data_IF_443313534557
#
_entry.id   IF_443313534557
#
_cell.length_a   1.000
_cell.length_b   1.000
_cell.length_c   1.000
_cell.angle_alpha   90.00
_cell.angle_beta   90.00
_cell.angle_gamma   90.00
#
_symmetry.space_group_name_H-M   'P 1'
#
loop_
_entity.id
_entity.type
_entity.pdbx_description
1 polymer ?
#
# COMPACT_ATOMS: atom_id res chain seq x y z
N UNK A 1 -3.77 2.66 -37.86
CA UNK A 1 -3.32 1.41 -37.22
C UNK A 1 -2.58 1.58 -35.65
N UNK A 2 -3.01 2.61 -35.19
CA UNK A 2 -3.00 3.11 -33.78
C UNK A 2 -3.77 2.64 -32.56
N UNK A 3 -4.79 2.96 -32.91
CA UNK A 3 -6.15 3.44 -32.04
C UNK A 3 -6.46 1.72 -31.40
N UNK A 4 -6.14 0.71 -31.82
CA UNK A 4 -6.44 -0.58 -31.76
C UNK A 4 -5.13 -1.40 -30.68
N UNK A 5 -3.86 -1.24 -31.03
CA UNK A 5 -2.87 -1.87 -30.39
C UNK A 5 -2.98 -1.18 -29.29
N UNK A 6 -2.61 -0.28 -28.06
CA UNK A 6 -2.82 0.35 -27.40
C UNK A 6 -3.62 0.09 -26.11
N UNK A 7 -4.96 -0.20 -26.33
CA UNK A 7 -5.85 -0.59 -25.67
C UNK A 7 -6.11 -2.13 -25.54
N UNK A 8 -5.46 -2.87 -26.39
CA UNK A 8 -5.53 -4.33 -26.21
C UNK A 8 -4.32 -4.52 -25.18
N UNK A 9 -2.86 -4.21 -25.47
CA UNK A 9 -1.61 -4.03 -24.83
C UNK A 9 -2.21 -3.90 -23.36
N UNK A 10 -2.80 -2.85 -22.91
CA UNK A 10 -3.57 -2.45 -21.49
C UNK A 10 -4.47 -3.63 -21.47
N UNK A 11 -5.36 -3.90 -22.10
CA UNK A 11 -6.54 -5.11 -21.51
C UNK A 11 -5.39 -5.95 -21.06
N UNK A 12 -4.42 -6.41 -22.07
CA UNK A 12 -4.07 -7.96 -21.32
C UNK A 12 -2.89 -7.98 -20.11
N UNK A 13 -2.46 -6.84 -20.30
CA UNK A 13 -2.00 -6.39 -19.14
C UNK A 13 -2.32 -5.99 -17.83
N UNK A 14 -3.99 -5.78 -18.02
CA UNK A 14 -4.65 -5.20 -16.81
C UNK A 14 -5.41 -6.76 -16.51
N UNK A 15 -5.63 -7.67 -17.38
CA UNK A 15 -6.55 -8.88 -17.28
C UNK A 15 -5.15 -9.92 -16.47
N UNK A 16 -3.87 -9.85 -17.22
CA UNK A 16 -2.65 -10.37 -16.27
C UNK A 16 -2.58 -9.98 -14.55
N UNK A 17 -2.85 -8.81 -14.77
CA UNK A 17 -2.63 -8.33 -13.57
C UNK A 17 -3.81 -8.51 -12.62
N UNK A 18 -5.13 -8.93 -12.82
CA UNK A 18 -6.30 -8.99 -12.43
C UNK A 18 -6.09 -10.91 -11.87
N UNK A 19 -5.42 -11.81 -12.47
CA UNK A 19 -5.64 -13.27 -12.10
C UNK A 19 -4.45 -13.27 -11.15
N UNK A 20 -3.23 -12.67 -11.54
CA UNK A 20 -2.23 -12.24 -10.34
C UNK A 20 -2.62 -11.75 -9.04
N UNK A 21 -3.80 -11.02 -8.75
CA UNK A 21 -4.07 -10.37 -7.51
C UNK A 21 -5.06 -10.98 -6.98
N UNK A 22 -5.70 -12.27 -7.50
CA UNK A 22 -6.69 -12.87 -7.10
C UNK A 22 -6.09 -14.24 -6.05
N UNK A 23 -4.88 -14.75 -6.61
CA UNK A 23 -3.99 -15.37 -5.34
C UNK A 23 -3.56 -14.46 -4.18
N UNK A 24 -3.27 -12.70 -4.19
CA UNK A 24 -2.81 -12.42 -3.44
C UNK A 24 -3.29 -11.94 -2.01
N UNK A 25 -2.93 -12.86 -0.92
CA UNK A 25 -3.64 -12.60 0.55
C UNK A 25 -3.85 -11.54 1.05
N UNK A 26 -2.55 -10.22 0.57
CA UNK A 26 -2.51 -9.29 1.46
C UNK A 26 -1.42 -7.94 1.13
N UNK A 27 -2.56 -7.21 0.91
CA UNK A 27 -1.32 -5.65 -0.09
C UNK A 27 -1.68 -4.61 0.58
N UNK A 28 -0.27 -3.51 0.69
CA UNK A 28 -0.58 -2.53 0.85
C UNK A 28 -0.75 -1.32 -0.38
N UNK A 29 -1.45 -0.62 -0.05
CA UNK A 29 -2.10 0.46 -1.16
C UNK A 29 -0.47 2.06 -0.81
N UNK A 30 -0.20 2.73 -1.76
CA UNK A 30 0.38 4.21 -2.12
C UNK A 30 -0.10 4.73 -2.79
N UNK A 31 -0.56 6.15 -2.43
CA UNK A 31 -0.72 6.65 -3.42
C UNK A 31 0.13 8.50 -3.85
N UNK A 32 0.34 8.46 -4.86
CA UNK A 32 1.29 10.07 -4.88
C UNK A 32 0.56 10.55 -5.58
N UNK A 33 0.49 12.11 -5.12
CA UNK A 33 -0.10 13.12 -5.84
C UNK A 33 0.82 14.15 -6.56
N UNK A 34 0.60 13.91 -8.32
CA UNK A 34 1.39 15.01 -8.44
C UNK A 34 0.91 15.98 -9.49
N UNK A 35 1.44 17.11 -9.77
CA UNK A 35 0.97 17.84 -10.84
C UNK A 35 1.83 17.72 -12.18
N UNK A 36 0.98 17.90 -12.97
CA UNK A 36 1.77 17.81 -14.96
C UNK A 36 2.15 18.86 -15.13
N UNK A 37 3.26 18.80 -15.97
CA UNK A 37 3.54 20.08 -16.63
C UNK A 37 2.55 20.77 -17.11
N UNK A 38 0.98 20.14 -17.63
CA UNK A 38 0.20 21.16 -17.91
C UNK A 38 -0.69 21.70 -17.09
N UNK A 39 -0.43 21.92 -15.60
CA UNK A 39 -0.82 21.99 -14.51
C UNK A 39 -1.65 21.10 -14.29
N UNK A 40 -2.35 20.22 -14.38
CA UNK A 40 -3.36 19.26 -14.19
C UNK A 40 -2.80 18.11 -13.13
N UNK A 41 -3.73 18.07 -11.76
CA UNK A 41 -3.06 17.48 -10.92
C UNK A 41 -3.44 15.95 -11.12
N UNK A 42 -2.96 15.12 -10.46
CA UNK A 42 -3.29 13.54 -10.69
C UNK A 42 -2.57 12.74 -9.53
N UNK A 43 -3.21 11.62 -8.97
CA UNK A 43 -3.23 10.87 -7.98
C UNK A 43 -2.86 9.43 -9.14
N UNK A 44 -1.58 8.72 -8.76
CA UNK A 44 -1.26 7.27 -9.13
C UNK A 44 -1.32 6.33 -7.75
N UNK A 45 -1.91 5.52 -8.12
CA UNK A 45 -2.68 4.44 -6.89
C UNK A 45 -1.75 3.34 -7.33
N UNK A 46 -0.38 2.49 -6.38
CA UNK A 46 -0.02 1.65 -6.42
C UNK A 46 -0.09 0.49 -5.80
N UNK A 47 -0.32 -0.68 -6.27
CA UNK A 47 -0.22 -1.69 -5.04
C UNK A 47 1.25 -2.74 -4.72
N UNK A 48 1.30 -2.97 -3.70
CA UNK A 48 2.59 -3.60 -3.24
C UNK A 48 1.85 -4.95 -2.23
N UNK A 49 2.46 -5.94 -2.67
CA UNK A 49 3.02 -7.23 -1.93
C UNK A 49 4.17 -8.12 -1.82
N UNK A 50 4.33 -8.98 -1.22
CA UNK A 50 5.36 -10.22 -0.88
C UNK A 50 4.59 -11.53 -1.64
N UNK A 51 5.55 -11.40 -2.79
CA UNK A 51 5.71 -13.01 -3.86
C UNK A 51 5.73 -13.57 -2.65
N UNK A 52 5.40 -15.25 -3.48
CA UNK A 52 5.23 -16.48 -2.76
C UNK A 52 7.47 -16.74 -2.62
N UNK A 53 8.20 -16.07 -3.40
CA UNK A 53 9.63 -15.89 -3.38
C UNK A 53 10.30 -14.93 -2.42
N UNK A 54 9.32 -14.30 -1.17
CA UNK A 54 9.93 -13.40 -0.67
C UNK A 54 10.13 -12.33 -1.26
N UNK A 55 9.70 -12.07 -2.47
CA UNK A 55 9.79 -10.78 -3.37
C UNK A 55 9.09 -9.86 -2.90
N UNK A 56 9.28 -8.14 -3.09
CA UNK A 56 8.12 -7.19 -2.57
C UNK A 56 7.92 -7.04 -4.47
N UNK A 57 6.60 -7.34 -4.03
CA UNK A 57 6.10 -6.73 -5.87
C UNK A 57 5.64 -5.35 -6.02
N UNK A 58 5.54 -4.24 -6.89
CA UNK A 58 4.42 -3.29 -7.18
C UNK A 58 3.88 -2.93 -8.26
N UNK A 59 2.67 -2.45 -8.27
CA UNK A 59 2.36 -2.48 -9.36
C UNK A 59 1.48 -1.61 -9.41
N UNK A 60 1.13 -0.64 -10.99
CA UNK A 60 0.59 0.76 -10.86
C UNK A 60 -1.36 0.22 -11.46
N UNK A 61 -2.01 0.76 -10.15
CA UNK A 61 -3.49 0.23 -10.24
C UNK A 61 -4.23 1.30 -11.58
N UNK A 62 -3.71 2.33 -11.10
CA UNK A 62 -4.64 3.51 -11.98
C UNK A 62 -3.67 4.51 -11.30
N UNK A 63 -4.15 5.89 -12.63
CA UNK A 63 -3.65 7.04 -12.28
C UNK A 63 -4.80 8.17 -13.22
N UNK A 64 -5.87 8.58 -11.77
CA UNK A 64 -6.60 9.38 -11.70
C UNK A 64 -6.41 10.79 -11.84
N UNK A 65 -7.18 11.76 -12.82
CA UNK A 65 -7.05 13.08 -12.81
C UNK A 65 -8.05 13.53 -11.63
N UNK A 66 -7.49 14.84 -11.06
CA UNK A 66 -7.68 15.13 -9.49
C UNK A 66 -8.34 16.74 -9.89
N UNK A 67 -9.77 16.75 -10.56
CA UNK A 67 -10.19 17.79 -10.87
C UNK A 67 -10.59 18.94 -9.46
N UNK A 68 -11.13 18.16 -8.47
CA UNK A 68 -11.01 18.46 -7.09
C UNK A 68 -9.43 18.79 -6.32
N UNK A 69 -10.04 19.55 -5.32
CA UNK A 69 -8.88 20.11 -4.25
C UNK A 69 -8.94 18.93 -3.57
N UNK A 70 -7.16 18.62 -3.51
CA UNK A 70 -6.27 17.69 -2.16
C UNK A 70 -6.76 17.61 -1.40
N UNK A 71 -8.09 17.77 -0.38
CA UNK A 71 -8.63 17.39 1.09
C UNK A 71 -8.41 16.28 1.15
N UNK A 72 -8.57 15.40 2.33
CA UNK A 72 -8.24 14.24 2.74
C UNK A 72 -9.71 12.97 2.30
N UNK A 73 -10.82 13.95 2.12
CA UNK A 73 -12.20 13.46 2.09
C UNK A 73 -11.89 13.29 0.75
N UNK A 74 -11.26 13.83 -0.18
CA UNK A 74 -11.35 13.77 -1.72
C UNK A 74 -10.80 12.71 -2.18
N UNK A 75 -9.66 12.69 -1.43
CA UNK A 75 -8.83 11.60 -1.89
C UNK A 75 -9.15 10.08 -1.54
N UNK A 76 -9.45 10.23 -0.47
CA UNK A 76 -10.39 9.43 0.02
C UNK A 76 -11.71 8.73 -0.31
N UNK A 77 -12.26 9.81 -1.45
CA UNK A 77 -13.30 9.07 -1.94
C UNK A 77 -12.98 8.48 -3.55
N UNK A 78 -11.57 9.29 -4.16
CA UNK A 78 -11.29 8.98 -5.23
C UNK A 78 -10.69 7.09 -5.15
N UNK A 79 -9.94 7.09 -4.00
CA UNK A 79 -9.43 5.51 -3.57
C UNK A 79 -11.04 4.53 -3.47
N UNK A 80 -11.93 5.13 -2.69
CA UNK A 80 -13.22 4.48 -2.15
C UNK A 80 -13.35 3.45 -3.84
N UNK A 81 -13.70 4.81 -4.99
CA UNK A 81 -14.09 4.78 -6.32
C UNK A 81 -13.40 4.12 -7.04
N UNK A 82 -12.01 3.33 -6.83
CA UNK A 82 -11.37 2.31 -7.14
C UNK A 82 -11.36 1.05 -6.66
N UNK A 83 -12.22 0.86 -5.69
CA UNK A 83 -12.30 -0.35 -5.22
C UNK A 83 -13.60 -0.83 -5.16
N UNK A 84 -14.76 0.15 -5.12
CA UNK A 84 -16.58 -0.20 -5.27
C UNK A 84 -16.98 -0.39 -6.77
N UNK A 85 -16.11 -0.42 -8.01
CA UNK A 85 -16.88 -0.99 -9.03
C UNK A 85 -17.28 0.52 -9.94
N UNK A 86 -17.18 1.32 -9.54
CA UNK A 86 -17.75 2.96 -9.56
C UNK A 86 -17.66 3.61 -11.13
N UNK A 87 -16.49 3.13 -11.39
CA UNK A 87 -16.06 3.14 -12.67
C UNK A 87 -16.36 2.28 -13.43
N UNK A 88 -16.86 0.96 -14.13
CA UNK A 88 -17.31 0.24 -14.42
C UNK A 88 -16.01 -0.45 -15.30
N UNK A 89 -15.21 -0.68 -13.94
CA UNK A 89 -13.75 -1.52 -14.75
C UNK A 89 -13.88 -2.40 -13.74
N UNK A 90 -13.81 -3.64 -13.63
CA UNK A 90 -13.77 -5.10 -12.90
C UNK A 90 -12.76 -4.87 -11.72
N UNK A 91 -13.97 -5.32 -10.21
CA UNK A 91 -13.34 -5.06 -9.38
C UNK A 91 -12.28 -5.40 -8.83
N UNK A 92 -11.13 -4.85 -8.35
CA UNK A 92 -9.84 -5.36 -7.92
C UNK A 92 -10.13 -5.76 -6.65
N UNK A 93 -11.17 -5.71 -5.73
CA UNK A 93 -11.74 -6.81 -4.61
C UNK A 93 -10.25 -6.13 -3.33
N UNK A 94 -10.11 -4.80 -3.23
CA UNK A 94 -9.08 -4.85 -2.89
C UNK A 94 -9.07 -4.42 -0.81
N UNK A 95 -10.66 -4.22 -0.37
CA UNK A 95 -10.63 -4.44 0.97
C UNK A 95 -11.07 -5.84 1.46
N UNK A 96 -11.21 -6.66 0.75
CA UNK A 96 -11.03 -7.80 1.35
C UNK A 96 -9.37 -8.45 2.07
N UNK A 97 -8.47 -7.73 0.78
CA UNK A 97 -6.75 -8.13 1.13
C UNK A 97 -5.72 -6.96 1.87
N UNK A 98 -6.48 -6.12 1.65
CA UNK A 98 -6.33 -4.81 2.98
C UNK A 98 -5.85 -5.41 4.22
N UNK A 99 -5.04 -6.13 4.85
CA UNK A 99 -4.73 -6.48 6.23
C UNK A 99 -5.33 -5.60 7.15
N UNK A 100 -5.74 -5.90 8.33
CA UNK A 100 -6.45 -5.11 9.37
C UNK A 100 -4.95 -4.83 10.31
N UNK A 101 -4.67 -3.89 9.71
CA UNK A 101 -3.35 -2.93 10.63
C UNK A 101 -3.45 -2.99 12.05
N UNK A 102 -4.82 -2.95 12.98
CA UNK A 102 -5.34 -2.81 14.28
C UNK A 102 -3.95 -3.88 15.21
N UNK A 103 -4.35 -5.64 14.80
CA UNK A 103 -4.00 -6.53 15.40
C UNK A 103 -2.18 -6.55 15.29
N UNK A 104 -1.66 -6.32 13.97
CA UNK A 104 -0.23 -6.21 14.00
C UNK A 104 0.42 -5.26 14.48
N UNK A 105 -0.03 -4.15 15.09
CA UNK A 105 0.68 -2.77 15.28
C UNK A 105 0.46 -3.22 16.82
N UNK A 106 -0.94 -3.61 17.36
CA UNK A 106 -1.24 -3.58 18.58
C UNK A 106 0.19 -5.00 19.03
N UNK A 107 0.47 -6.25 18.27
CA UNK A 107 1.70 -6.91 18.78
C UNK A 107 2.81 -6.38 18.34
N UNK A 108 2.89 -5.74 17.74
CA UNK A 108 4.02 -4.74 17.68
C UNK A 108 4.48 -3.78 18.83
N UNK A 109 3.19 -3.30 19.09
CA UNK A 109 3.59 -2.33 20.31
C UNK A 109 3.59 -3.21 22.33
N UNK A 110 3.12 -4.15 21.67
CA UNK A 110 3.23 -4.96 23.04
C UNK A 110 4.55 -5.53 23.34
N UNK A 111 5.39 -5.94 22.00
CA UNK A 111 6.37 -6.45 21.65
C UNK A 111 7.82 -5.10 22.11
N UNK A 112 7.11 -4.22 21.47
CA UNK A 112 8.32 -2.91 21.59
C UNK A 112 7.92 -2.64 23.60
N UNK A 113 6.98 -2.54 24.05
CA UNK A 113 6.85 -2.57 25.45
C UNK A 113 7.64 -3.14 26.64
N UNK A 114 7.65 -4.33 26.27
CA UNK A 114 7.90 -6.05 27.23
C UNK A 114 9.40 -5.43 26.65
N UNK A 115 9.73 -4.88 25.61
CA UNK A 115 11.90 -5.54 25.79
C UNK A 115 12.31 -3.86 26.43
N UNK A 116 11.61 -2.56 26.31
CA UNK A 116 11.58 -1.38 26.85
C UNK A 116 11.33 -1.60 28.73
N UNK A 117 10.16 -2.47 29.31
CA UNK A 117 9.89 -2.66 30.75
C UNK A 117 11.25 -3.48 30.90
N UNK A 118 11.94 -4.69 30.16
CA UNK A 118 12.35 -5.64 30.93
C UNK A 118 13.77 -5.75 30.28
N UNK A 119 15.15 -5.05 30.80
CA UNK A 119 16.52 -5.31 31.25
C UNK A 119 17.02 -6.45 30.52
N UNK A 120 16.75 -7.30 31.46
CA UNK A 120 17.23 -8.84 31.27
C UNK A 120 16.56 -9.50 30.09
N UNK A 121 15.60 -9.03 29.57
CA UNK A 121 14.79 -9.57 28.40
C UNK A 121 15.62 -8.68 26.94
N UNK A 122 15.74 -7.72 27.13
CA UNK A 122 16.62 -6.78 26.46
C UNK A 122 17.79 -7.27 26.44
N UNK A 123 18.66 -7.57 27.52
CA UNK A 123 20.11 -7.99 27.58
C UNK A 123 19.99 -9.21 26.47
N UNK A 124 18.94 -9.74 26.81
CA UNK A 124 19.25 -11.14 25.95
C UNK A 124 18.90 -11.16 24.73
N UNK A 125 18.13 -10.38 24.37
CA UNK A 125 17.99 -10.10 22.66
C UNK A 125 19.46 -9.66 22.01
N UNK A 126 19.67 -8.60 22.54
CA UNK A 126 20.83 -7.73 22.13
C UNK A 126 22.20 -9.11 22.01
N UNK A 127 22.32 -10.01 23.16
CA UNK A 127 23.33 -11.29 22.87
C UNK A 127 22.86 -11.69 21.52
N UNK A 128 21.54 -11.94 21.23
CA UNK A 128 21.42 -13.04 20.15
C UNK A 128 21.50 -12.20 19.14
N UNK A 129 20.99 -11.23 18.91
CA UNK A 129 21.48 -9.72 17.57
C UNK A 129 23.39 -9.90 16.90
N UNK A 130 23.15 -10.61 15.85
CA UNK A 130 24.61 -10.39 14.93
C UNK A 130 25.02 -9.49 14.42
N UNK A 131 23.80 -8.20 14.23
CA UNK A 131 24.32 -7.21 13.58
C UNK A 131 24.26 -5.57 13.96
N UNK A 132 24.21 -4.73 13.51
CA UNK A 132 24.23 -3.21 14.29
C UNK A 132 22.83 -2.70 15.26
N UNK A 133 23.26 -3.16 16.53
CA UNK A 133 22.24 -2.46 17.76
C UNK A 133 21.54 -1.52 17.33
N UNK A 134 20.44 -1.37 16.97
CA UNK A 134 19.26 -0.59 16.76
C UNK A 134 18.61 -0.35 17.99
N UNK A 135 17.95 0.81 18.15
CA UNK A 135 16.74 1.24 19.56
C UNK A 135 15.93 0.65 18.87
N UNK A 136 14.55 -0.25 19.58
CA UNK A 136 13.27 -0.47 19.85
C UNK A 136 12.87 0.65 19.55
N UNK A 137 11.96 1.39 18.62
CA UNK A 137 11.39 2.47 18.79
C UNK A 137 9.18 2.15 18.64
N UNK A 138 9.37 3.36 19.43
CA UNK A 138 7.39 2.96 19.46
C UNK A 138 7.35 4.10 18.39
N UNK A 139 6.18 3.09 17.74
CA UNK A 139 5.46 3.84 16.96
C UNK A 139 4.94 5.32 17.70
N UNK A 140 4.98 6.70 17.16
CA UNK A 140 4.26 7.81 17.30
C UNK A 140 3.52 8.52 16.40
N UNK A 141 1.69 8.11 16.68
CA UNK A 141 1.46 9.17 15.63
C UNK A 141 1.93 10.18 15.47
N UNK A 142 2.22 9.83 14.22
CA UNK A 142 2.77 11.08 13.67
C UNK A 142 1.22 12.39 12.90
N UNK A 143 1.48 13.51 13.78
CA UNK A 143 0.56 14.53 13.62
C UNK A 143 0.62 14.96 11.70
N UNK A 144 0.14 14.44 10.92
CA UNK A 144 0.14 15.63 9.56
C UNK A 144 -0.29 16.45 10.14
N UNK A 145 0.27 17.56 9.68
CA UNK A 145 -0.12 18.88 9.49
C UNK A 145 -0.68 19.12 8.16
#
# INVERSE_FOLDING_TARGET
MTHTILPNIYREAKERLFTEMASVKHVALTTDCWTSISKESYMTVTVHYVSEKQKMISHVLNTIQLEERHTSENLAAQLMKLDLNLTGTSDWNLTGKIADFFPIHAKCRYIVTYFNQSSIATTKLHALCTGPKSKLTKDVSTRWN
#
